data_IF_685828427515
#
_entry.id   IF_685828427515
#
_cell.length_a   1.000
_cell.length_b   1.000
_cell.length_c   1.000
_cell.angle_alpha   90.00
_cell.angle_beta   90.00
_cell.angle_gamma   90.00
#
_symmetry.space_group_name_H-M   'P 1'
#
loop_
_entity.id
_entity.type
_entity.pdbx_description
1 polymer ?
#
# COMPACT_ATOMS: atom_id res chain seq x y z
N UNK A 1 4.13 -51.61 25.58
CA UNK A 1 4.55 -50.37 25.36
C UNK A 1 2.85 -49.41 25.37
N UNK A 2 2.65 -48.83 26.91
CA UNK A 2 1.82 -47.99 27.20
C UNK A 2 1.92 -46.30 26.74
N UNK A 3 1.81 -45.78 25.29
CA UNK A 3 1.61 -44.55 24.77
C UNK A 3 0.47 -43.57 26.20
N UNK A 4 1.39 -42.55 26.58
CA UNK A 4 0.89 -42.10 27.44
C UNK A 4 0.34 -40.89 26.35
N UNK A 5 -0.86 -41.12 26.67
CA UNK A 5 -1.73 -39.54 25.96
C UNK A 5 -1.54 -38.78 26.71
N UNK A 6 -1.09 -37.81 26.33
CA UNK A 6 -0.95 -36.22 27.28
C UNK A 6 -2.24 -35.36 27.39
N UNK A 7 -2.69 -35.96 28.19
CA UNK A 7 -4.34 -35.16 28.04
C UNK A 7 -3.77 -33.48 28.74
N UNK A 8 -3.49 -33.03 27.79
CA UNK A 8 -3.02 -31.65 27.96
C UNK A 8 -4.06 -30.87 28.91
N UNK A 9 -3.51 -30.52 29.55
CA UNK A 9 -4.63 -29.66 30.90
C UNK A 9 -4.87 -28.22 30.30
N UNK A 10 -6.71 -27.94 30.75
CA UNK A 10 -7.76 -26.82 29.92
C UNK A 10 -6.44 -25.76 30.35
N UNK A 11 -5.72 -25.42 31.76
CA UNK A 11 -4.83 -24.44 32.14
C UNK A 11 -3.69 -24.12 30.86
N UNK A 12 -2.56 -25.19 30.68
CA UNK A 12 -2.11 -25.30 29.76
C UNK A 12 -2.26 -25.00 27.98
N UNK A 13 -3.35 -25.07 27.84
CA UNK A 13 -3.98 -24.63 26.14
C UNK A 13 -4.26 -23.48 26.40
N UNK A 14 -4.39 -22.77 28.27
CA UNK A 14 -5.19 -21.23 27.55
C UNK A 14 -3.53 -20.06 28.22
N UNK A 15 -2.22 -21.17 28.50
CA UNK A 15 -1.46 -20.53 28.46
C UNK A 15 -0.90 -20.41 27.20
N UNK A 16 -0.90 -21.07 26.19
CA UNK A 16 -0.37 -21.37 24.91
C UNK A 16 -0.80 -20.63 24.25
N UNK A 17 -2.57 -20.53 24.34
CA UNK A 17 -3.17 -19.68 23.78
C UNK A 17 -3.15 -18.72 23.85
N UNK A 18 -2.76 -17.58 25.25
CA UNK A 18 -2.47 -15.81 25.55
C UNK A 18 -1.10 -16.04 25.24
N UNK A 19 -0.04 -16.73 24.92
CA UNK A 19 1.23 -16.60 24.71
C UNK A 19 1.19 -16.32 23.15
N UNK A 20 0.21 -17.05 22.54
CA UNK A 20 -0.12 -16.94 20.80
C UNK A 20 -1.02 -15.72 20.35
N UNK A 21 -1.58 -15.40 20.88
CA UNK A 21 -2.57 -13.64 21.17
C UNK A 21 -1.45 -12.55 21.74
N UNK A 22 -0.35 -12.63 22.55
CA UNK A 22 0.62 -11.69 22.33
C UNK A 22 1.55 -11.40 21.09
N UNK A 23 2.18 -12.48 20.90
CA UNK A 23 3.31 -12.83 19.85
C UNK A 23 2.36 -12.14 18.82
N UNK A 24 1.51 -12.49 18.51
CA UNK A 24 0.94 -12.10 17.31
C UNK A 24 0.38 -10.83 17.35
N UNK A 25 0.23 -10.20 18.43
CA UNK A 25 0.10 -8.34 18.63
C UNK A 25 1.46 -8.03 18.77
N UNK A 26 2.20 -8.30 19.13
CA UNK A 26 3.82 -7.77 18.86
C UNK A 26 4.06 -7.91 17.80
N UNK A 27 4.08 -8.94 16.93
CA UNK A 27 3.70 -8.97 15.42
C UNK A 27 3.48 -7.68 14.35
N UNK A 28 2.06 -7.52 14.79
CA UNK A 28 1.18 -6.73 15.01
C UNK A 28 1.70 -4.71 14.53
N UNK A 29 2.20 -5.09 16.04
CA UNK A 29 2.67 -3.37 16.09
C UNK A 29 4.64 -3.54 15.87
N UNK A 30 5.21 -4.44 15.31
CA UNK A 30 6.54 -4.01 14.95
C UNK A 30 6.31 -4.02 13.14
N UNK A 31 5.33 -4.67 12.83
CA UNK A 31 4.43 -4.58 11.42
C UNK A 31 4.29 -3.03 11.35
N UNK A 32 3.65 -2.43 11.83
CA UNK A 32 2.88 -1.13 12.09
C UNK A 32 4.08 -0.27 11.41
N UNK A 33 4.97 -0.19 12.42
CA UNK A 33 6.52 0.07 13.13
C UNK A 33 7.42 0.12 11.53
N UNK A 34 7.42 -0.83 10.86
CA UNK A 34 8.21 -1.29 9.87
C UNK A 34 7.61 -0.24 8.58
N UNK A 35 6.57 -0.45 8.90
CA UNK A 35 4.97 0.41 7.41
C UNK A 35 5.75 1.64 7.39
N UNK A 36 5.51 2.00 8.68
CA UNK A 36 6.09 3.85 8.72
C UNK A 36 7.10 4.32 8.29
N UNK A 37 8.18 3.07 9.08
CA UNK A 37 9.90 3.30 8.78
C UNK A 37 10.15 3.33 7.20
N UNK A 38 9.32 2.62 6.52
CA UNK A 38 9.51 2.22 4.71
C UNK A 38 8.81 3.34 3.98
N UNK A 39 7.62 3.82 4.29
CA UNK A 39 7.29 5.02 3.85
C UNK A 39 8.17 6.36 3.85
N UNK A 40 8.83 6.66 4.90
CA UNK A 40 9.43 7.41 4.96
C UNK A 40 10.49 7.63 4.67
N UNK A 41 10.83 6.31 4.80
CA UNK A 41 12.74 5.97 4.07
C UNK A 41 12.57 5.88 2.34
N UNK A 42 11.09 5.68 1.86
CA UNK A 42 10.71 5.65 0.55
C UNK A 42 10.99 7.09 0.12
N UNK A 43 9.68 8.28 0.85
CA UNK A 43 10.18 9.52 0.65
C UNK A 43 11.44 9.90 0.81
N UNK A 44 12.64 9.85 1.55
CA UNK A 44 14.04 10.41 2.23
C UNK A 44 14.60 10.06 0.90
N UNK A 45 14.71 9.01 0.42
CA UNK A 45 15.40 8.46 -1.10
C UNK A 45 15.25 9.32 -2.03
N UNK A 46 14.20 9.79 -2.40
CA UNK A 46 13.90 10.97 -3.56
C UNK A 46 14.36 11.64 -3.58
N UNK A 47 14.07 12.50 -2.14
CA UNK A 47 14.44 13.75 -2.06
C UNK A 47 16.24 13.78 -1.85
N UNK A 48 16.64 12.59 -1.07
CA UNK A 48 18.06 12.60 -1.25
C UNK A 48 18.71 12.63 -2.73
N UNK A 49 18.23 11.71 -3.52
CA UNK A 49 18.91 11.21 -4.94
C UNK A 49 18.69 12.94 -5.85
N UNK A 50 17.61 13.19 -6.06
CA UNK A 50 16.68 14.32 -6.57
C UNK A 50 17.23 15.55 -5.85
N UNK A 51 17.40 15.89 -4.96
CA UNK A 51 18.15 17.32 -4.48
C UNK A 51 19.03 18.29 -5.21
N UNK A 52 19.75 17.93 -6.00
CA UNK A 52 20.60 18.82 -6.55
C UNK A 52 20.19 18.92 -8.31
N UNK A 53 19.27 18.09 -8.81
CA UNK A 53 18.64 18.51 -10.11
C UNK A 53 17.41 19.43 -10.63
N UNK A 54 17.45 20.67 -9.75
CA UNK A 54 16.41 21.79 -10.39
C UNK A 54 15.15 20.79 -9.66
N UNK A 55 14.98 20.08 -10.19
CA UNK A 55 13.57 19.02 -9.82
C UNK A 55 12.47 19.13 -8.91
N UNK A 56 13.32 20.15 -7.55
CA UNK A 56 12.87 20.04 -6.21
C UNK A 56 11.27 20.31 -5.87
N UNK A 57 10.33 21.05 -7.03
CA UNK A 57 9.08 21.24 -6.80
C UNK A 57 8.16 20.36 -7.36
N UNK A 58 9.09 19.61 -8.34
CA UNK A 58 8.47 18.48 -9.04
C UNK A 58 8.47 16.93 -7.98
N UNK A 59 9.11 17.32 -7.61
CA UNK A 59 9.65 16.38 -6.07
C UNK A 59 8.82 16.65 -5.29
N UNK A 60 8.74 17.43 -4.66
CA UNK A 60 7.77 18.36 -3.16
C UNK A 60 5.85 17.68 -3.83
N UNK A 61 5.68 17.92 -5.43
CA UNK A 61 4.25 17.45 -5.48
C UNK A 61 4.14 15.70 -5.68
N UNK A 62 4.91 15.42 -6.06
CA UNK A 62 5.24 13.80 -6.39
C UNK A 62 4.88 13.05 -5.21
N UNK A 63 5.99 13.63 -4.02
CA UNK A 63 5.71 12.93 -2.64
C UNK A 63 4.26 13.28 -2.34
N UNK A 64 3.77 14.26 -2.57
CA UNK A 64 2.81 14.97 -2.09
C UNK A 64 1.80 13.78 -2.27
N UNK A 65 1.51 13.62 -3.35
CA UNK A 65 0.64 13.06 -3.99
C UNK A 65 0.97 11.54 -3.60
N UNK A 66 1.94 10.94 -3.30
CA UNK A 66 2.25 9.37 -3.01
C UNK A 66 1.94 9.36 -1.65
N UNK A 67 1.85 10.23 -0.86
CA UNK A 67 1.50 10.02 0.72
C UNK A 67 -0.30 10.32 0.74
N UNK A 68 -0.75 11.23 -0.03
CA UNK A 68 -2.18 11.37 0.01
C UNK A 68 -2.76 10.12 -0.58
N UNK A 69 -2.25 9.64 -1.59
CA UNK A 69 -2.80 8.22 -1.67
C UNK A 69 -2.70 6.89 -1.04
N UNK A 70 -1.90 7.09 -0.64
CA UNK A 70 -1.72 6.30 0.98
C UNK A 70 -2.31 6.08 1.88
N UNK A 71 -2.69 7.54 2.31
CA UNK A 71 -3.53 7.99 3.07
C UNK A 71 -5.07 8.09 2.68
N UNK A 72 -5.71 7.51 1.18
CA UNK A 72 -6.67 7.85 0.84
C UNK A 72 -7.31 6.10 1.13
N UNK A 73 -6.03 5.10 0.33
CA UNK A 73 -5.56 3.94 0.65
C UNK A 73 -6.04 3.47 1.84
N UNK A 74 -5.55 3.57 3.07
CA UNK A 74 -5.66 3.40 4.08
C UNK A 74 -7.30 3.90 4.74
N UNK A 75 -7.87 4.60 4.24
CA UNK A 75 -8.97 4.97 4.48
C UNK A 75 -10.20 3.90 4.13
N UNK A 76 -9.88 3.63 2.46
CA UNK A 76 -10.74 2.80 1.81
C UNK A 76 -10.10 1.34 2.06
N UNK A 77 -8.93 0.51 2.66
CA UNK A 77 -9.35 -0.40 3.41
C UNK A 77 -9.44 -0.64 4.51
N UNK A 78 -9.93 0.49 5.38
CA UNK A 78 -10.81 -0.20 6.87
C UNK A 78 -11.93 0.04 6.42
N UNK A 79 -12.88 0.03 5.03
CA UNK A 79 -14.31 -0.29 5.09
C UNK A 79 -14.82 -1.50 4.45
N UNK A 80 -13.89 -2.32 4.36
CA UNK A 80 -14.13 -3.74 3.43
C UNK A 80 -14.40 -3.89 2.42
N UNK A 81 -14.55 -5.27 1.52
CA UNK A 81 -14.41 -5.75 0.40
C UNK A 81 -15.43 -4.61 -0.55
N UNK A 82 -16.80 -4.23 0.05
CA UNK A 82 -17.73 -4.48 -0.94
C UNK A 82 -17.33 -2.55 -1.02
N UNK A 83 -17.01 -2.18 0.01
CA UNK A 83 -16.99 -0.37 -0.21
C UNK A 83 -15.35 -0.41 -0.98
N UNK A 84 -14.79 -1.26 -0.76
CA UNK A 84 -13.29 -1.01 -1.80
C UNK A 84 -13.72 -1.05 -3.08
N UNK A 85 -14.36 -2.00 -3.47
CA UNK A 85 -14.85 -2.32 -4.98
C UNK A 85 -15.84 -1.19 -5.56
N UNK A 86 -17.10 -0.54 -4.71
CA UNK A 86 -18.06 0.41 -4.87
C UNK A 86 -16.86 1.25 -4.79
N UNK A 87 -15.72 2.10 -4.42
CA UNK A 87 -15.21 3.24 -4.07
C UNK A 87 -13.84 3.10 -5.54
N UNK A 88 -13.30 1.97 -6.12
CA UNK A 88 -13.03 1.32 -7.24
C UNK A 88 -13.76 2.04 -8.51
N UNK A 89 -15.04 1.42 -8.79
CA UNK A 89 -15.96 1.26 -9.67
C UNK A 89 -16.29 3.50 -9.99
N UNK A 90 -16.71 4.04 -8.24
CA UNK A 90 -16.94 5.49 -8.21
C UNK A 90 -15.45 6.38 -9.03
N UNK A 91 -14.09 6.02 -8.60
CA UNK A 91 -13.24 6.39 -9.06
C UNK A 91 -12.97 6.22 -10.79
N UNK A 92 -13.14 5.17 -11.15
CA UNK A 92 -13.40 4.87 -12.67
C UNK A 92 -14.26 5.57 -13.67
N UNK A 93 -15.39 5.63 -12.72
CA UNK A 93 -16.68 6.08 -13.39
C UNK A 93 -16.44 7.97 -13.46
N UNK A 94 -15.94 8.24 -12.22
CA UNK A 94 -15.44 9.67 -11.98
C UNK A 94 -14.08 9.97 -13.08
N UNK A 95 -13.22 9.20 -12.88
CA UNK A 95 -12.61 9.78 -13.77
C UNK A 95 -12.52 9.59 -15.68
N UNK A 96 -13.40 8.52 -16.06
CA UNK A 96 -13.86 8.59 -17.13
C UNK A 96 -14.65 9.28 -17.66
N UNK A 97 -16.29 9.89 -16.74
CA UNK A 97 -16.66 11.28 -17.44
C UNK A 97 -16.19 12.37 -16.96
N UNK A 98 -15.55 12.87 -15.46
CA UNK A 98 -15.61 13.68 -15.68
C UNK A 98 -14.03 14.83 -15.59
N UNK A 99 -13.03 13.58 -15.93
CA UNK A 99 -11.75 14.31 -17.33
C UNK A 99 -12.55 14.74 -18.14
N UNK A 100 -13.44 14.19 -18.71
CA UNK A 100 -14.06 14.63 -20.24
C UNK A 100 -14.62 16.01 -20.11
N UNK A 101 -15.07 16.13 -19.06
CA UNK A 101 -15.78 17.71 -18.68
C UNK A 101 -15.42 18.54 -18.46
N UNK A 102 -14.01 18.10 -17.55
CA UNK A 102 -12.80 19.29 -17.07
C UNK A 102 -12.37 19.50 -18.01
N UNK A 103 -12.24 18.66 -19.32
CA UNK A 103 -11.53 19.59 -20.70
C UNK A 103 -12.43 20.16 -21.32
N UNK A 104 -13.56 20.00 -21.29
CA UNK A 104 -14.45 20.67 -22.06
C UNK A 104 -14.85 21.96 -21.40
N UNK A 105 -14.63 21.79 -20.30
CA UNK A 105 -15.76 23.19 -19.47
C UNK A 105 -14.10 23.73 -18.73
N UNK A 106 -13.37 23.82 -18.90
CA UNK A 106 -11.71 23.99 -17.78
C UNK A 106 -11.76 25.46 -19.11
N UNK A 107 -11.57 26.64 -18.34
CA UNK A 107 -11.25 27.89 -18.93
C UNK A 107 -9.82 27.82 -18.53
N UNK A 108 -8.82 27.22 -18.18
CA UNK A 108 -7.64 27.00 -17.72
C UNK A 108 -6.93 26.98 -18.76
N UNK A 109 -5.58 27.32 -19.05
CA UNK A 109 -4.54 27.45 -20.60
C UNK A 109 -4.46 26.25 -20.56
N UNK A 110 -4.01 25.57 -21.87
CA UNK A 110 -4.02 24.63 -22.81
C UNK A 110 -2.84 23.63 -21.58
N UNK A 111 -1.86 23.91 -21.24
CA UNK A 111 -0.66 23.23 -20.84
C UNK A 111 -1.18 23.01 -19.13
N UNK A 112 -1.87 23.91 -18.56
CA UNK A 112 -2.28 23.83 -17.14
C UNK A 112 -3.83 22.34 -17.30
N UNK A 113 -4.19 22.41 -18.37
CA UNK A 113 -5.58 21.78 -18.62
C UNK A 113 -4.34 20.14 -18.73
N UNK A 114 -2.95 20.44 -19.17
CA UNK A 114 -2.68 18.71 -19.67
C UNK A 114 -2.14 18.29 -18.59
N UNK A 115 -1.45 19.23 -17.68
CA UNK A 115 -0.81 19.21 -16.58
C UNK A 115 -1.67 18.76 -15.70
N UNK A 116 -2.92 19.36 -15.41
CA UNK A 116 -4.23 18.33 -14.59
C UNK A 116 -4.57 17.28 -14.36
N UNK A 117 -4.82 17.07 -16.32
CA UNK A 117 -5.31 15.55 -16.93
C UNK A 117 -4.17 14.67 -16.57
N UNK A 118 -2.69 14.70 -16.65
CA UNK A 118 -2.22 13.82 -16.59
C UNK A 118 -1.99 13.72 -14.89
N UNK A 119 -1.90 14.89 -14.14
CA UNK A 119 -2.43 14.72 -12.28
C UNK A 119 -3.04 13.34 -12.16
N UNK A 120 -4.40 13.90 -12.85
CA UNK A 120 -5.53 13.18 -12.23
C UNK A 120 -5.43 11.34 -12.53
N UNK A 121 -4.90 11.31 -14.05
CA UNK A 121 -5.03 10.39 -14.22
C UNK A 121 -3.64 9.20 -13.40
N UNK A 122 -2.39 9.95 -12.98
CA UNK A 122 -1.61 9.67 -12.26
C UNK A 122 -2.34 8.67 -10.41
N UNK A 123 -3.41 9.73 -9.61
CA UNK A 123 -3.55 9.57 -9.13
C UNK A 123 -4.52 8.18 -8.92
N UNK A 124 -5.53 8.71 -9.76
CA UNK A 124 -6.85 7.71 -10.29
C UNK A 124 -5.88 5.96 -10.27
N UNK A 125 -4.80 6.16 -11.29
CA UNK A 125 -4.50 4.66 -11.85
C UNK A 125 -3.78 4.12 -10.51
N UNK A 126 -3.14 4.89 -9.75
CA UNK A 126 -2.12 4.46 -8.45
C UNK A 126 -2.90 3.95 -7.40
N UNK A 127 -4.16 4.45 -7.29
CA UNK A 127 -4.85 4.33 -6.26
C UNK A 127 -5.67 2.91 -6.66
N UNK A 128 -5.73 2.68 -8.00
CA UNK A 128 -6.55 1.29 -8.42
C UNK A 128 -5.51 0.43 -8.49
N UNK A 129 -4.33 0.45 -8.61
CA UNK A 129 -2.88 -0.63 -7.72
C UNK A 129 -2.80 -1.06 -7.02
N UNK A 130 -2.95 0.45 -6.17
CA UNK A 130 -2.83 -0.35 -4.74
C UNK A 130 -4.26 -0.98 -4.41
N UNK A 131 -5.48 -0.47 -5.02
CA UNK A 131 -6.67 -1.35 -4.44
C UNK A 131 -6.92 -3.08 -5.13
N UNK A 132 -6.12 -2.88 -6.32
CA UNK A 132 -6.09 -4.61 -6.76
C UNK A 132 -5.12 -5.39 -6.03
N UNK A 133 -4.01 -4.49 -5.98
CA UNK A 133 -2.83 -5.17 -5.10
C UNK A 133 -3.71 -5.79 -3.44
N UNK A 134 -3.82 -4.91 -2.76
CA UNK A 134 -4.71 -5.13 -1.61
C UNK A 134 -5.49 -6.26 -1.49
N UNK A 135 -5.82 -6.23 -2.49
CA UNK A 135 -7.00 -7.36 -2.98
C UNK A 135 -6.61 -8.82 -3.41
N UNK A 136 -5.84 -8.66 -3.88
CA UNK A 136 -4.79 -10.34 -4.44
C UNK A 136 -4.09 -10.79 -3.68
N UNK A 137 -3.57 -10.02 -2.29
CA UNK A 137 -2.80 -10.24 -1.31
C UNK A 137 -3.73 -10.67 -0.37
N UNK A 138 -5.33 -10.13 -0.12
CA UNK A 138 -5.59 -10.54 0.78
C UNK A 138 -6.41 -11.87 0.43
N UNK A 139 -7.21 -12.21 -1.01
CA UNK A 139 -7.58 -13.65 -1.81
C UNK A 139 -6.38 -14.31 -1.18
N UNK A 140 -4.90 -14.04 -1.68
CA UNK A 140 -3.81 -15.28 -1.50
C UNK A 140 -4.03 -15.52 0.20
N UNK A 141 -3.66 -14.72 1.09
CA UNK A 141 -3.86 -15.34 2.25
C UNK A 141 -4.95 -15.89 2.83
N UNK A 142 -6.56 -15.27 2.19
CA UNK A 142 -7.33 -16.64 2.40
C UNK A 142 -7.45 -17.73 1.52
N UNK A 143 -6.47 -18.05 0.60
CA UNK A 143 -6.69 -19.09 0.28
C UNK A 143 -5.24 -20.28 0.58
N UNK A 144 -4.96 -19.71 1.79
CA UNK A 144 -3.59 -20.51 2.55
C UNK A 144 -4.53 -21.62 3.43
N UNK A 145 -4.72 -22.55 2.90
CA UNK A 145 -5.15 -23.75 3.20
C UNK A 145 -4.32 -24.07 4.62
N UNK A 146 -3.97 -24.27 6.08
CA UNK A 146 -3.12 -24.38 7.05
C UNK A 146 -2.78 -25.54 7.79
N UNK A 147 -2.69 -26.54 7.17
CA UNK A 147 -1.34 -27.75 8.30
C UNK A 147 -0.26 -27.25 8.83
N UNK A 148 0.26 -26.42 7.74
CA UNK A 148 2.02 -25.98 7.47
C UNK A 148 1.86 -24.77 8.31
N UNK A 149 1.45 -23.84 8.27
CA UNK A 149 1.83 -22.74 8.69
C UNK A 149 0.85 -21.80 10.38
N UNK A 150 1.03 -22.99 11.59
CA UNK A 150 0.44 -23.00 13.04
C UNK A 150 0.66 -22.25 13.44
N UNK A 151 1.92 -21.44 13.31
CA UNK A 151 2.54 -20.16 13.97
C UNK A 151 2.18 -18.75 13.65
N UNK A 152 1.52 -18.07 12.13
CA UNK A 152 0.53 -17.23 12.79
C UNK A 152 -0.93 -17.32 12.02
N UNK A 153 -1.79 -17.19 13.38
CA UNK A 153 -3.17 -17.10 12.38
C UNK A 153 -3.67 -16.71 11.27
N UNK A 154 -4.29 -17.25 10.47
CA UNK A 154 -4.68 -16.52 9.48
C UNK A 154 -5.04 -14.77 9.51
N UNK A 155 -6.17 -15.10 10.84
CA UNK A 155 -6.93 -14.06 11.10
C UNK A 155 -5.62 -12.53 11.44
N UNK A 156 -4.60 -13.01 11.54
CA UNK A 156 -3.87 -11.79 11.76
C UNK A 156 -2.65 -11.66 10.67
N UNK A 157 -2.68 -12.24 9.54
CA UNK A 157 -2.12 -12.52 8.26
C UNK A 157 -3.21 -10.85 7.32
N UNK A 158 -4.87 -11.35 7.88
CA UNK A 158 -5.92 -10.56 7.20
C UNK A 158 -5.79 -9.45 7.27
N UNK A 159 -5.61 -9.01 8.88
CA UNK A 159 -5.27 -7.67 9.47
C UNK A 159 -4.16 -7.16 9.23
N UNK A 160 -2.84 -8.00 8.39
CA UNK A 160 -1.72 -7.19 8.33
C UNK A 160 -1.66 -6.40 6.51
N UNK A 161 -2.27 -7.22 5.84
CA UNK A 161 -2.74 -7.21 4.47
C UNK A 161 -3.09 -5.72 3.92
N UNK A 162 -3.59 -4.67 4.47
CA UNK A 162 -3.24 -3.41 3.84
C UNK A 162 -1.74 -2.99 4.55
N UNK A 163 -1.03 -3.26 5.61
CA UNK A 163 0.42 -2.31 6.05
C UNK A 163 1.36 -3.83 4.79
N UNK A 164 0.98 -4.44 4.68
CA UNK A 164 2.19 -5.57 3.54
C UNK A 164 1.77 -4.84 2.12
N UNK A 165 0.89 -4.39 1.69
CA UNK A 165 0.17 -3.75 0.47
C UNK A 165 0.80 -2.29 0.67
N UNK A 166 1.19 -1.33 1.46
CA UNK A 166 1.92 -0.37 1.85
C UNK A 166 3.24 -0.54 1.77
N UNK A 167 3.97 -1.74 2.09
CA UNK A 167 5.19 -2.12 2.34
C UNK A 167 5.70 -2.08 0.74
N UNK A 168 4.90 -2.79 -0.05
CA UNK A 168 5.21 -3.46 -1.15
C UNK A 168 5.05 -2.01 -2.04
N UNK A 169 4.27 -1.51 -2.10
CA UNK A 169 4.39 -0.02 -3.22
C UNK A 169 5.31 0.85 -2.32
N UNK A 170 5.67 0.79 -1.46
CA UNK A 170 6.62 1.96 -0.67
C UNK A 170 8.21 1.43 -1.13
N UNK A 171 8.35 0.06 -1.20
CA UNK A 171 9.54 -0.75 -2.00
C UNK A 171 9.62 -0.36 -3.63
N UNK A 172 8.66 -0.90 -4.21
CA UNK A 172 8.61 -0.22 -5.29
C UNK A 172 8.98 1.19 -6.12
N UNK A 173 8.54 2.22 -5.11
CA UNK A 173 8.09 4.00 -5.14
C UNK A 173 9.57 4.27 -4.82
N UNK A 174 10.59 3.18 -4.18
CA UNK A 174 12.02 3.89 -3.69
C UNK A 174 12.74 2.98 -5.14
N UNK A 175 12.67 1.64 -5.44
CA UNK A 175 12.96 1.02 -6.78
C UNK A 175 12.39 2.07 -8.31
N UNK A 176 11.78 2.80 -8.20
CA UNK A 176 11.40 3.82 -8.96
C UNK A 176 12.48 4.88 -9.12
N UNK A 177 12.61 5.32 -8.25
CA UNK A 177 13.76 6.59 -7.69
C UNK A 177 15.13 5.94 -8.41
N UNK A 178 15.66 5.32 -8.08
CA UNK A 178 16.92 4.64 -8.51
C UNK A 178 16.72 4.68 -10.07
N UNK A 179 15.10 3.44 -10.62
CA UNK A 179 15.31 3.72 -12.31
C UNK A 179 15.62 4.61 -12.74
N UNK A 180 14.70 5.56 -12.33
CA UNK A 180 14.55 6.87 -13.19
C UNK A 180 16.16 7.64 -13.00
N UNK A 181 16.85 7.43 -11.87
CA UNK A 181 18.22 8.39 -12.08
C UNK A 181 19.15 8.24 -13.06
N UNK A 182 19.14 6.49 -13.29
CA UNK A 182 19.73 6.58 -14.57
C UNK A 182 19.60 6.98 -15.92
N UNK A 183 18.43 7.10 -16.77
CA UNK A 183 18.50 7.97 -17.94
C UNK A 183 18.25 8.90 -18.18
N UNK A 184 18.34 9.93 -16.47
CA UNK A 184 18.50 11.21 -16.51
C UNK A 184 19.96 11.54 -16.77
N UNK A 185 20.76 10.63 -15.84
CA UNK A 185 21.80 11.17 -15.81
C UNK A 185 22.44 10.90 -17.75
N UNK A 186 21.90 10.24 -18.38
CA UNK A 186 22.45 10.23 -19.86
C UNK A 186 21.68 11.30 -20.28
N UNK A 187 20.72 11.83 -20.42
CA UNK A 187 19.88 12.82 -20.98
C UNK A 187 20.49 14.27 -20.70
N UNK A 188 20.37 14.55 -19.53
CA UNK A 188 21.76 15.44 -19.24
C UNK A 188 23.16 16.27 -19.60
N UNK A 189 23.93 14.73 -20.19
CA UNK A 189 25.32 14.91 -20.42
C UNK A 189 24.93 15.06 -21.57
#
# INVERSE_FOLDING_TARGET
MRGVILIETRVEKNRKNKKIKRDNKILGVSINVLTILVVFFSVYIWFYLYRSQGFSELMKWLQTFYLMDIGLFIMIAFTGKVTINVVKNLIKLAFSVWIVIFILSSTLKQGEQIGYTIFITFLVGYMEVLTDLYISIKEGVQSINNDKFKIIEKETMIRLTMQITIIIVSLLHMFLAYFLLNPLKDIIR
#
